data_IF_845614521975
#
_entry.id   IF_845614521975
#
_cell.length_a   1.000
_cell.length_b   1.000
_cell.length_c   1.000
_cell.angle_alpha   90.00
_cell.angle_beta   90.00
_cell.angle_gamma   90.00
#
_symmetry.space_group_name_H-M   'P 1'
#
loop_
_entity.id
_entity.type
_entity.pdbx_description
1 polymer ?
#
# COMPACT_ATOMS: atom_id res chain seq x y z
N UNK A 1 -34.79 77.46 -49.77
CA UNK A 1 -35.53 76.75 -49.79
C UNK A 1 -35.45 75.10 -50.94
N UNK A 2 -36.01 74.77 -51.69
CA UNK A 2 -35.55 73.51 -52.25
C UNK A 2 -34.05 72.85 -52.74
N UNK A 3 -33.95 71.80 -52.31
CA UNK A 3 -33.88 70.07 -52.65
C UNK A 3 -32.71 70.01 -53.18
N UNK A 4 -32.18 69.04 -53.63
CA UNK A 4 -32.63 67.99 -53.17
C UNK A 4 -30.94 66.38 -52.83
N UNK A 5 -31.16 65.48 -51.86
CA UNK A 5 -30.01 64.54 -51.27
C UNK A 5 -29.71 63.58 -52.42
N UNK A 6 -28.97 63.05 -52.22
CA UNK A 6 -28.28 61.92 -52.05
C UNK A 6 -28.03 60.90 -54.02
N UNK A 7 -26.82 61.02 -54.36
CA UNK A 7 -26.31 59.91 -54.69
C UNK A 7 -24.76 58.88 -53.83
N UNK A 8 -24.98 57.45 -53.63
CA UNK A 8 -24.88 56.85 -54.21
C UNK A 8 -23.46 55.68 -53.52
N UNK A 9 -23.61 54.70 -52.84
CA UNK A 9 -23.01 53.83 -51.97
C UNK A 9 -22.84 53.00 -53.04
N UNK A 10 -21.40 52.59 -53.39
CA UNK A 10 -20.87 50.97 -53.21
C UNK A 10 -19.58 51.43 -52.88
N UNK A 11 -18.88 50.42 -52.04
CA UNK A 11 -17.46 49.95 -51.67
C UNK A 11 -16.28 49.11 -52.26
N UNK A 12 -15.56 49.93 -52.20
CA UNK A 12 -13.87 48.72 -52.60
C UNK A 12 -13.03 50.14 -52.25
N UNK A 13 -11.71 49.29 -51.66
CA UNK A 13 -11.78 48.26 -50.45
C UNK A 13 -9.93 48.91 -49.89
N UNK A 14 -9.81 48.16 -48.71
CA UNK A 14 -8.01 47.91 -48.90
C UNK A 14 -7.75 48.94 -47.75
N UNK A 15 -7.75 48.40 -46.74
CA UNK A 15 -6.68 49.76 -45.54
C UNK A 15 -6.19 48.19 -44.87
N UNK A 16 -4.90 48.61 -44.49
CA UNK A 16 -3.57 47.49 -43.84
C UNK A 16 -4.33 46.67 -43.24
N UNK A 17 -3.74 45.76 -43.02
CA UNK A 17 -3.35 44.11 -42.03
C UNK A 17 -1.77 44.48 -41.53
N UNK A 18 -1.65 45.03 -40.97
CA UNK A 18 -0.07 44.61 -39.92
C UNK A 18 -0.54 43.35 -39.01
N UNK A 19 0.13 42.01 -39.54
CA UNK A 19 0.10 40.70 -39.44
C UNK A 19 0.55 40.65 -37.76
N UNK A 20 0.66 40.99 -36.44
CA UNK A 20 0.49 40.62 -35.53
C UNK A 20 0.97 39.05 -35.70
N UNK A 21 2.28 38.83 -35.59
CA UNK A 21 2.74 37.44 -35.27
C UNK A 21 2.28 37.19 -34.07
N UNK A 22 1.51 36.55 -33.33
CA UNK A 22 1.21 35.54 -32.12
C UNK A 22 2.29 34.19 -31.82
N UNK A 23 2.89 34.41 -31.34
CA UNK A 23 4.46 32.88 -31.04
C UNK A 23 3.53 32.46 -29.58
N UNK A 24 2.83 31.51 -30.36
CA UNK A 24 2.39 29.97 -29.40
C UNK A 24 3.63 29.56 -28.72
N UNK A 25 3.88 29.78 -27.54
CA UNK A 25 4.56 28.77 -26.75
C UNK A 25 4.04 27.88 -26.67
N UNK A 26 4.57 26.83 -27.39
CA UNK A 26 3.84 25.30 -26.98
C UNK A 26 4.72 24.74 -25.54
N UNK A 27 3.67 24.90 -24.52
CA UNK A 27 4.74 24.64 -23.50
C UNK A 27 4.68 22.97 -23.71
N UNK A 28 5.68 22.41 -23.83
CA UNK A 28 6.48 20.90 -24.06
C UNK A 28 6.03 20.42 -22.34
N UNK A 29 5.39 19.48 -23.05
CA UNK A 29 5.01 18.70 -21.72
C UNK A 29 6.03 17.87 -21.48
N UNK A 30 6.86 18.35 -20.36
CA UNK A 30 7.72 16.96 -19.05
C UNK A 30 7.23 16.11 -19.34
N UNK A 31 8.10 15.01 -20.12
CA UNK A 31 8.04 13.69 -19.92
C UNK A 31 7.18 12.80 -18.38
N UNK A 32 6.67 12.61 -18.89
CA UNK A 32 6.28 11.78 -17.17
C UNK A 32 7.17 11.17 -16.78
N UNK A 33 7.75 11.20 -15.71
CA UNK A 33 8.74 10.55 -15.24
C UNK A 33 8.85 9.23 -14.83
N UNK A 34 9.25 7.98 -15.56
CA UNK A 34 8.97 6.53 -16.05
C UNK A 34 9.23 6.08 -14.66
N UNK A 35 8.15 5.45 -14.48
CA UNK A 35 7.79 5.15 -12.95
C UNK A 35 8.64 4.01 -12.72
N UNK A 36 9.65 4.30 -11.83
CA UNK A 36 11.18 3.78 -11.26
C UNK A 36 10.59 2.16 -11.08
N UNK A 37 11.43 1.17 -11.69
CA UNK A 37 11.14 -0.14 -12.23
C UNK A 37 11.93 -0.27 -10.73
N UNK A 38 11.26 -0.80 -9.80
CA UNK A 38 12.38 -0.84 -8.03
C UNK A 38 12.91 -2.46 -8.74
N UNK A 39 14.53 -2.22 -7.58
CA UNK A 39 15.10 -3.27 -7.96
C UNK A 39 14.58 -4.43 -7.43
N UNK A 40 15.08 -5.61 -7.52
CA UNK A 40 14.72 -6.93 -6.94
C UNK A 40 15.46 -6.88 -5.62
N UNK A 41 14.56 -7.21 -4.91
CA UNK A 41 14.98 -7.21 -3.24
C UNK A 41 16.00 -7.88 -2.65
N UNK A 42 16.22 -9.09 -3.68
CA UNK A 42 16.80 -10.26 -2.40
C UNK A 42 18.39 -9.99 -2.60
N UNK A 43 19.18 -9.48 -3.98
CA UNK A 43 20.04 -8.69 -3.80
C UNK A 43 20.34 -7.51 -2.72
N UNK A 44 19.09 -6.55 -2.34
CA UNK A 44 19.31 -5.46 -1.32
C UNK A 44 19.38 -7.05 -0.11
N UNK A 45 19.52 -7.94 0.35
CA UNK A 45 19.18 -8.62 1.41
C UNK A 45 17.73 -9.45 2.17
N UNK A 46 16.45 -9.06 1.36
CA UNK A 46 15.52 -9.41 1.46
C UNK A 46 14.75 -10.61 1.62
N UNK A 47 14.19 -11.28 2.50
CA UNK A 47 13.73 -12.93 2.31
C UNK A 47 12.45 -12.93 1.83
N UNK A 48 12.80 -13.21 0.38
CA UNK A 48 10.97 -13.36 -0.47
C UNK A 48 10.78 -14.57 -0.19
N UNK A 49 9.41 -14.98 -0.12
CA UNK A 49 8.68 -15.76 -0.04
C UNK A 49 7.67 -15.98 -1.51
N UNK A 50 7.60 -17.03 -1.91
CA UNK A 50 6.44 -17.23 -3.26
C UNK A 50 5.75 -18.49 -3.09
N UNK A 51 4.13 -18.17 -2.37
CA UNK A 51 3.21 -19.20 -2.09
C UNK A 51 2.59 -18.78 -1.28
N UNK A 52 1.47 -19.50 -0.69
CA UNK A 52 0.28 -19.60 -0.82
C UNK A 52 0.49 -19.05 0.92
N UNK A 53 -0.37 -17.94 1.52
CA UNK A 53 -0.37 -17.43 3.06
C UNK A 53 -1.52 -17.11 3.39
N UNK A 54 -2.30 -16.81 4.91
CA UNK A 54 -3.10 -16.34 5.27
C UNK A 54 -2.87 -15.24 6.15
N UNK A 55 -3.68 -14.32 6.60
CA UNK A 55 -3.60 -14.14 8.16
C UNK A 55 -5.23 -13.65 8.46
N UNK A 56 -4.84 -13.53 10.05
CA UNK A 56 -5.83 -13.91 10.65
C UNK A 56 -6.07 -12.86 12.24
N UNK A 57 -6.83 -12.69 12.84
CA UNK A 57 -7.02 -11.32 14.01
C UNK A 57 -5.97 -11.70 15.18
N UNK A 58 -5.97 -13.23 15.55
CA UNK A 58 -5.48 -13.70 16.76
C UNK A 58 -4.11 -14.64 16.14
N UNK A 59 -3.01 -14.22 16.49
CA UNK A 59 -1.49 -15.28 15.93
C UNK A 59 -1.79 -16.81 16.31
N UNK A 60 -1.82 -17.57 15.74
CA UNK A 60 -2.20 -19.40 16.12
C UNK A 60 -1.41 -19.69 16.83
N UNK A 61 -1.99 -20.57 17.87
CA UNK A 61 -0.69 -21.68 18.98
C UNK A 61 -0.25 -22.36 17.65
N UNK A 62 1.08 -22.54 18.32
CA UNK A 62 2.46 -23.55 17.46
C UNK A 62 1.21 -25.00 17.18
N UNK A 63 0.33 -25.43 18.02
CA UNK A 63 0.35 -26.76 17.93
C UNK A 63 -0.91 -26.44 16.54
N UNK A 64 -1.91 -25.22 16.12
CA UNK A 64 -2.52 -25.20 15.08
C UNK A 64 -1.53 -25.12 14.23
N UNK A 65 -0.82 -24.11 13.86
CA UNK A 65 0.44 -24.49 12.80
C UNK A 65 0.83 -25.66 12.33
N UNK A 66 1.24 -26.58 13.70
CA UNK A 66 1.88 -27.84 13.25
C UNK A 66 0.53 -28.67 12.63
N UNK A 67 -0.70 -28.83 12.78
CA UNK A 67 -1.64 -29.44 12.36
C UNK A 67 -1.89 -28.77 10.99
N UNK A 68 -1.88 -27.57 10.59
CA UNK A 68 -1.98 -27.18 9.37
C UNK A 68 -0.87 -27.04 8.57
N UNK A 69 0.11 -27.73 8.36
CA UNK A 69 1.27 -28.43 7.93
C UNK A 69 0.25 -29.33 6.63
N UNK A 70 -0.97 -29.57 7.11
CA UNK A 70 -1.30 -30.28 6.01
C UNK A 70 -2.41 -29.75 5.20
N UNK A 71 -2.17 -28.42 5.37
CA UNK A 71 -2.87 -27.26 4.30
C UNK A 71 -1.64 -26.92 3.01
N UNK A 72 -1.65 -25.73 2.04
CA UNK A 72 -0.77 -25.89 0.99
C UNK A 72 -0.35 -24.13 1.77
N UNK A 73 -0.32 -23.61 2.70
CA UNK A 73 -0.20 -22.39 3.50
C UNK A 73 0.99 -22.13 3.71
N UNK A 74 2.25 -21.69 3.71
CA UNK A 74 3.48 -21.91 4.49
C UNK A 74 4.00 -20.29 4.90
N UNK A 75 2.95 -19.53 4.78
CA UNK A 75 3.02 -17.89 5.21
C UNK A 75 1.98 -17.80 6.03
N UNK A 76 2.11 -16.74 7.17
CA UNK A 76 0.92 -16.30 8.29
C UNK A 76 1.43 -14.84 8.40
N UNK A 77 0.44 -14.10 8.21
CA UNK A 77 0.36 -12.45 8.96
C UNK A 77 -0.10 -12.80 9.89
N UNK A 78 1.03 -11.53 10.56
CA UNK A 78 0.61 -11.23 11.91
C UNK A 78 0.47 -9.85 12.44
N UNK A 79 -0.77 -9.53 12.88
CA UNK A 79 -0.82 -8.23 13.45
C UNK A 79 0.07 -8.23 14.87
N UNK A 80 1.06 -7.60 14.72
CA UNK A 80 2.18 -7.42 15.69
C UNK A 80 2.41 -6.30 16.62
N UNK A 81 1.92 -5.36 16.10
CA UNK A 81 1.75 -3.99 16.53
C UNK A 81 0.60 -3.03 15.91
N UNK A 82 0.96 -1.96 16.28
CA UNK A 82 -0.08 -0.78 16.44
C UNK A 82 -1.53 -0.54 16.98
N UNK A 83 -1.29 0.68 17.27
CA UNK A 83 -2.98 0.82 18.20
C UNK A 83 -4.13 0.44 17.48
N UNK A 84 -4.44 0.57 15.94
CA UNK A 84 -5.57 0.72 15.55
C UNK A 84 -6.03 -1.39 15.02
N UNK A 85 -5.02 -2.54 15.88
CA UNK A 85 -5.60 -3.33 15.46
C UNK A 85 -6.92 -3.78 16.19
N UNK A 86 -7.39 -4.78 15.51
CA UNK A 86 -9.27 -5.41 16.19
C UNK A 86 -8.73 -6.08 17.49
N UNK A 87 -7.71 -6.99 16.84
CA UNK A 87 -7.42 -8.17 18.45
C UNK A 87 -6.09 -7.47 18.93
N UNK A 88 -6.46 -6.10 20.11
CA UNK A 88 -5.24 -5.88 20.70
C UNK A 88 -4.45 -6.75 21.57
N UNK A 89 -4.68 -7.81 22.24
CA UNK A 89 -4.14 -8.99 22.69
C UNK A 89 -3.94 -9.93 21.90
N UNK A 90 -2.40 -10.69 21.53
CA UNK A 90 -2.11 -11.41 20.78
C UNK A 90 -1.18 -12.53 21.84
N UNK A 91 -1.99 -13.28 22.60
CA UNK A 91 -1.54 -14.15 23.66
C UNK A 91 -0.65 -15.10 23.23
N UNK A 92 -0.50 -15.81 21.69
CA UNK A 92 0.70 -16.54 21.53
C UNK A 92 2.12 -15.79 21.08
N UNK A 93 2.10 -14.15 20.82
CA UNK A 93 2.67 -13.86 19.61
C UNK A 93 4.09 -13.66 20.77
N UNK A 94 5.01 -14.27 20.88
CA UNK A 94 6.62 -13.75 21.70
C UNK A 94 7.46 -14.37 21.00
N UNK A 95 8.29 -14.34 21.49
CA UNK A 95 9.94 -14.75 20.78
C UNK A 95 9.91 -16.28 20.35
N UNK A 96 9.85 -16.92 21.40
CA UNK A 96 9.53 -18.39 21.46
C UNK A 96 8.95 -19.12 20.23
N UNK A 97 7.45 -18.36 20.14
CA UNK A 97 6.68 -18.47 19.44
C UNK A 97 7.32 -18.35 18.01
N UNK A 98 8.21 -16.94 17.35
CA UNK A 98 8.87 -16.58 16.19
C UNK A 98 9.59 -17.39 15.82
N UNK A 99 10.49 -18.06 16.80
CA UNK A 99 11.48 -19.00 17.13
C UNK A 99 10.79 -20.32 15.99
N UNK A 100 10.14 -20.90 16.94
CA UNK A 100 9.26 -22.11 16.18
C UNK A 100 8.31 -22.02 15.13
N UNK A 101 7.88 -20.98 14.61
CA UNK A 101 7.19 -20.80 13.40
C UNK A 101 8.64 -20.99 12.49
N UNK A 102 9.85 -20.14 12.75
CA UNK A 102 10.42 -20.56 11.80
C UNK A 102 11.05 -21.72 11.59
N UNK A 103 11.33 -22.52 13.14
CA UNK A 103 11.68 -23.82 12.88
C UNK A 103 10.88 -24.94 12.35
N UNK A 104 9.73 -25.06 12.36
CA UNK A 104 8.93 -25.13 11.21
C UNK A 104 8.85 -24.47 9.89
N UNK A 105 9.77 -23.68 9.04
CA UNK A 105 9.48 -23.88 8.00
C UNK A 105 8.48 -22.55 7.65
N UNK A 106 7.77 -22.30 8.28
CA UNK A 106 6.97 -20.83 8.24
C UNK A 106 7.35 -19.57 8.06
N UNK A 107 6.88 -19.41 7.19
CA UNK A 107 7.01 -17.53 7.06
C UNK A 107 6.11 -16.65 7.86
N UNK A 108 6.51 -15.95 8.36
CA UNK A 108 5.67 -14.23 8.89
C UNK A 108 5.65 -13.06 8.15
N UNK A 109 4.40 -12.74 7.51
CA UNK A 109 4.52 -11.09 6.81
C UNK A 109 3.82 -10.32 8.57
N UNK A 110 4.54 -9.69 8.97
CA UNK A 110 4.57 -8.82 10.04
C UNK A 110 3.62 -7.51 9.60
N UNK A 111 2.06 -7.51 10.31
CA UNK A 111 1.18 -6.20 9.98
C UNK A 111 1.07 -5.24 11.44
N UNK A 112 1.54 -4.05 10.79
CA UNK A 112 1.30 -3.16 11.63
C UNK A 112 0.22 -2.34 11.19
N UNK A 113 -0.45 -2.67 12.49
CA UNK A 113 -1.70 -1.30 12.52
C UNK A 113 -1.91 0.06 13.02
N UNK A 114 -1.51 1.39 12.10
CA UNK A 114 -1.07 2.16 12.87
C UNK A 114 -2.77 3.27 12.89
N UNK A 115 -2.49 4.56 12.97
CA UNK A 115 -3.18 5.25 12.58
C UNK A 115 -4.01 5.45 11.00
N UNK A 116 -5.41 5.73 11.31
CA UNK A 116 -6.31 5.57 9.58
C UNK A 116 -6.47 6.60 9.29
N UNK A 117 -6.55 6.49 7.95
CA UNK A 117 -6.97 7.90 7.35
C UNK A 117 -8.53 8.44 7.98
N UNK A 118 -8.93 9.77 7.87
CA UNK A 118 -9.64 10.61 8.57
C UNK A 118 -10.96 9.87 8.39
N UNK A 119 -11.15 9.43 6.97
CA UNK A 119 -11.75 9.10 6.25
C UNK A 119 -12.25 7.75 6.09
N UNK A 120 -11.42 6.92 7.10
CA UNK A 120 -11.67 5.50 7.27
C UNK A 120 -13.28 5.14 6.94
N UNK A 121 -13.79 4.34 6.17
CA UNK A 121 -15.52 3.39 5.77
C UNK A 121 -15.48 2.22 7.11
N UNK A 122 -14.55 2.15 7.39
CA UNK A 122 -14.24 1.21 8.71
C UNK A 122 -14.64 1.83 9.88
N UNK A 123 -15.82 1.41 10.51
CA UNK A 123 -16.56 2.60 11.91
C UNK A 123 -15.28 2.40 13.01
N UNK A 124 -14.51 0.63 13.10
CA UNK A 124 -14.34 0.39 14.17
C UNK A 124 -12.88 0.90 14.04
N UNK A 125 -12.62 1.61 13.03
CA UNK A 125 -11.34 2.26 12.74
C UNK A 125 -11.15 3.44 13.12
N UNK A 126 -12.19 4.29 13.47
CA UNK A 126 -12.25 6.06 13.16
C UNK A 126 -11.92 6.47 14.65
N UNK A 127 -11.44 5.46 15.91
CA UNK A 127 -10.68 5.91 17.04
C UNK A 127 -9.46 6.40 17.38
N UNK A 128 -8.88 5.62 15.48
CA UNK A 128 -7.39 5.71 15.72
C UNK A 128 -7.13 7.01 14.36
N UNK A 129 -7.51 7.95 14.17
CA UNK A 129 -7.53 8.99 13.17
C UNK A 129 -5.89 9.23 13.28
N UNK A 130 -5.42 9.39 11.81
CA UNK A 130 -4.79 10.53 11.61
C UNK A 130 -4.43 12.03 12.14
N UNK A 131 -3.72 12.35 12.70
CA UNK A 131 -4.05 13.87 12.80
C UNK A 131 -3.42 15.17 12.14
N UNK A 132 -3.11 16.10 12.90
CA UNK A 132 -2.80 17.49 12.34
C UNK A 132 -1.64 17.12 11.74
N UNK A 133 -0.28 16.77 11.92
CA UNK A 133 0.96 16.25 11.77
C UNK A 133 1.17 15.19 10.72
N UNK A 134 0.50 14.54 10.39
CA UNK A 134 0.53 13.47 9.24
C UNK A 134 1.55 13.04 9.03
N UNK A 135 3.09 13.69 8.12
CA UNK A 135 4.53 12.80 8.11
C UNK A 135 4.81 12.47 9.49
N UNK A 136 5.22 13.50 10.56
CA UNK A 136 5.80 13.44 11.36
C UNK A 136 4.91 12.50 12.27
N UNK A 137 3.68 12.12 12.82
CA UNK A 137 3.17 10.93 13.32
C UNK A 137 3.27 9.46 12.21
N UNK A 138 3.33 9.90 10.99
CA UNK A 138 4.04 8.54 10.26
C UNK A 138 5.50 8.25 11.04
N UNK A 139 5.92 9.25 10.66
CA UNK A 139 7.83 8.65 11.51
C UNK A 139 7.78 7.94 12.71
N UNK A 140 7.05 8.65 13.76
CA UNK A 140 6.86 8.29 15.21
C UNK A 140 6.19 7.07 15.14
N UNK A 141 5.09 6.32 14.57
CA UNK A 141 4.49 4.95 14.02
C UNK A 141 5.55 4.11 13.51
N UNK A 142 6.25 4.61 12.31
CA UNK A 142 7.38 4.07 11.81
C UNK A 142 8.51 3.73 12.88
N UNK A 143 8.90 4.72 13.47
CA UNK A 143 9.54 3.77 14.74
C UNK A 143 9.42 2.80 15.86
N UNK A 144 7.91 3.37 16.21
CA UNK A 144 7.18 1.99 17.03
C UNK A 144 7.56 0.91 16.19
N UNK A 145 6.92 0.64 15.05
CA UNK A 145 6.91 -0.20 14.07
C UNK A 145 8.19 -1.07 14.55
N UNK A 146 9.16 -0.29 14.05
CA UNK A 146 10.64 -1.10 13.92
C UNK A 146 11.02 -1.40 14.85
N UNK A 147 10.89 -0.54 16.38
CA UNK A 147 11.08 -1.03 17.91
C UNK A 147 10.06 -2.28 17.92
N UNK A 148 9.27 -2.84 17.96
CA UNK A 148 8.28 -3.99 18.03
C UNK A 148 8.76 -5.18 16.92
N UNK A 149 9.25 -4.37 15.87
CA UNK A 149 9.59 -6.30 15.19
C UNK A 149 10.67 -6.33 15.85
N UNK A 150 11.78 -5.59 16.72
CA UNK A 150 12.85 -6.21 16.76
C UNK A 150 12.90 -6.85 18.27
N UNK A 151 11.74 -6.58 19.15
CA UNK A 151 11.04 -6.80 20.63
C UNK A 151 10.71 -8.10 20.23
N UNK A 152 9.98 -8.72 19.20
CA UNK A 152 9.79 -9.96 18.60
C UNK A 152 10.99 -10.41 17.78
N UNK A 153 12.45 -10.28 17.43
CA UNK A 153 13.40 -11.01 16.91
C UNK A 153 12.96 -10.63 15.62
N UNK A 154 12.90 -9.75 14.85
CA UNK A 154 12.87 -9.78 13.53
C UNK A 154 14.23 -8.64 13.58
N UNK A 155 14.78 -9.36 12.14
CA UNK A 155 16.19 -8.77 11.76
C UNK A 155 16.15 -7.51 10.85
N UNK A 156 16.95 -6.20 10.81
CA UNK A 156 17.29 -6.07 9.45
C UNK A 156 16.50 -6.78 7.99
N UNK A 157 16.49 -6.09 6.96
CA UNK A 157 15.78 -6.50 5.70
C UNK A 157 14.76 -7.27 5.33
N UNK A 158 13.85 -7.27 6.86
CA UNK A 158 12.42 -8.24 7.35
C UNK A 158 11.33 -6.89 6.38
N UNK A 159 10.50 -7.23 5.66
CA UNK A 159 9.39 -6.12 5.24
C UNK A 159 8.60 -6.05 6.77
N UNK A 160 7.65 -4.75 7.21
CA UNK A 160 6.75 -4.37 7.50
C UNK A 160 5.29 -4.17 6.83
N UNK A 161 4.53 -4.94 7.32
CA UNK A 161 3.17 -4.17 6.37
C UNK A 161 2.27 -3.32 6.96
N UNK A 162 2.50 -1.97 7.20
CA UNK A 162 1.34 -0.67 7.04
C UNK A 162 -0.22 -1.48 6.69
N UNK A 163 -0.67 -1.59 7.86
CA UNK A 163 -2.51 -1.67 7.62
C UNK A 163 -3.24 -0.17 7.31
N UNK A 164 -3.56 0.09 6.14
CA UNK A 164 -4.67 0.96 5.82
C UNK A 164 -5.90 0.78 5.64
N UNK A 165 -6.92 0.53 6.37
CA UNK A 165 -8.15 0.13 5.58
C UNK A 165 -8.61 1.27 4.88
N UNK A 166 -9.66 0.61 4.20
CA UNK A 166 -10.62 1.10 3.14
C UNK A 166 -11.22 2.69 3.62
N UNK A 167 -10.55 4.01 2.53
CA UNK A 167 -11.03 4.85 2.70
C UNK A 167 -11.39 5.74 1.71
N UNK A 168 -11.97 7.12 2.14
CA UNK A 168 -12.64 7.65 1.25
C UNK A 168 -11.84 8.64 0.39
N UNK A 169 -11.03 8.05 -0.90
CA UNK A 169 -9.92 8.67 -1.77
C UNK A 169 -10.57 9.93 -2.59
N UNK A 170 -11.98 10.10 -2.65
CA UNK A 170 -12.46 11.13 -3.03
C UNK A 170 -12.38 12.88 -2.41
N UNK A 171 -12.01 12.33 -1.11
CA UNK A 171 -12.27 13.71 -0.63
C UNK A 171 -10.44 13.62 -0.28
N UNK A 172 -10.29 14.77 -1.22
CA UNK A 172 -8.83 15.39 -1.20
C UNK A 172 -7.73 15.62 -0.25
N UNK A 173 -8.70 16.27 1.18
CA UNK A 173 -8.09 16.71 2.50
C UNK A 173 -7.67 15.27 3.18
N UNK A 174 -8.57 14.26 2.93
CA UNK A 174 -7.95 12.77 4.01
C UNK A 174 -6.94 12.18 3.20
N UNK A 175 -7.12 12.41 1.29
CA UNK A 175 -6.27 11.50 1.08
C UNK A 175 -4.87 12.20 1.04
N UNK A 176 -4.88 13.41 1.03
CA UNK A 176 -3.44 14.47 1.21
C UNK A 176 -2.82 13.63 2.52
N UNK A 177 -3.32 13.87 3.47
CA UNK A 177 -3.39 13.63 4.97
C UNK A 177 -2.58 12.21 4.92
N UNK A 178 -3.48 11.23 4.62
CA UNK A 178 -2.91 9.61 4.48
C UNK A 178 -1.73 9.62 3.70
N UNK A 179 -1.85 10.03 2.48
CA UNK A 179 -0.42 10.16 1.81
C UNK A 179 0.69 10.56 2.30
N UNK A 180 0.60 11.89 3.17
CA UNK A 180 1.85 12.24 4.31
C UNK A 180 2.36 11.33 5.14
N UNK A 181 1.37 10.44 5.59
CA UNK A 181 0.95 9.81 6.56
C UNK A 181 2.21 8.52 6.45
N UNK A 182 1.59 7.95 5.02
CA UNK A 182 2.33 6.89 4.68
C UNK A 182 3.41 6.61 4.14
N UNK A 183 3.92 8.32 3.71
CA UNK A 183 5.33 8.41 3.84
C UNK A 183 6.63 8.44 4.58
N UNK A 184 5.70 9.68 5.40
CA UNK A 184 6.67 9.87 6.77
C UNK A 184 6.63 7.86 7.09
N UNK A 185 6.31 7.44 7.52
CA UNK A 185 6.37 6.24 7.92
C UNK A 185 7.29 4.77 7.23
N UNK A 186 7.08 5.12 5.77
CA UNK A 186 8.15 4.35 5.25
C UNK A 186 9.38 4.88 4.76
N UNK A 187 9.60 6.16 4.76
CA UNK A 187 10.82 6.79 4.63
C UNK A 187 11.61 6.20 6.79
N UNK A 188 10.69 6.48 7.64
CA UNK A 188 10.99 5.74 8.69
C UNK A 188 11.93 4.68 8.84
N UNK A 189 11.20 3.25 8.30
CA UNK A 189 10.87 1.98 8.13
C UNK A 189 12.22 1.68 7.10
N UNK A 190 12.08 2.82 6.39
CA UNK A 190 13.36 2.80 5.24
C UNK A 190 14.92 2.68 5.95
N UNK A 191 14.31 4.10 6.30
CA UNK A 191 15.98 4.48 7.42
C UNK A 191 16.82 3.82 8.18
N UNK A 192 15.77 2.74 9.23
CA UNK A 192 16.16 1.84 9.85
C UNK A 192 16.59 0.30 9.29
N UNK A 193 16.39 0.07 7.78
CA UNK A 193 16.93 -0.58 7.03
C UNK A 193 15.54 -1.94 6.91
N UNK A 194 14.36 -1.66 6.89
CA UNK A 194 13.33 -2.54 6.93
C UNK A 194 13.03 -2.27 5.59
N UNK A 195 11.89 -2.82 4.82
CA UNK A 195 11.63 -2.45 3.67
C UNK A 195 9.78 -2.21 4.27
N UNK A 196 9.22 -0.90 3.97
CA UNK A 196 8.08 -0.69 4.19
C UNK A 196 7.09 -1.44 2.98
N UNK A 197 5.98 -2.23 3.46
CA UNK A 197 5.11 -3.00 2.56
C UNK A 197 4.05 -2.15 3.18
N UNK A 198 2.56 -1.76 1.94
CA UNK A 198 1.55 -1.21 2.47
C UNK A 198 0.68 -2.22 2.24
N UNK A 199 -0.06 -2.40 3.22
CA UNK A 199 -1.84 -3.18 3.08
C UNK A 199 -2.84 -2.28 2.45
N UNK A 200 -3.43 -2.33 1.71
CA UNK A 200 -5.54 -1.46 1.35
C UNK A 200 -6.16 -2.32 0.66
N UNK A 201 -7.34 -1.86 0.32
CA UNK A 201 -8.19 -2.57 -0.54
C UNK A 201 -7.49 -1.56 -1.88
N UNK A 202 -7.81 -2.45 -3.17
CA UNK A 202 -7.50 -2.25 -4.61
C UNK A 202 -8.11 -0.84 -5.05
N UNK A 203 -9.31 -0.96 -4.19
CA UNK A 203 -10.15 0.61 -5.01
C UNK A 203 -9.91 1.78 -3.89
N UNK A 204 -9.00 1.72 -2.99
CA UNK A 204 -8.12 2.74 -2.27
C UNK A 204 -7.24 3.23 -2.09
N UNK A 205 -6.64 2.53 -0.94
CA UNK A 205 -5.17 2.75 -0.95
C UNK A 205 -4.59 2.73 -1.68
N UNK A 206 -4.68 1.11 -2.34
CA UNK A 206 -3.64 1.02 -3.58
C UNK A 206 -3.55 1.57 -4.34
N UNK A 207 -4.83 2.03 -4.70
CA UNK A 207 -5.15 3.47 -5.91
C UNK A 207 -4.55 4.72 -6.32
N UNK A 208 -4.55 5.10 -4.91
CA UNK A 208 -4.36 5.86 -4.07
C UNK A 208 -2.26 6.05 -4.50
N UNK A 209 -1.80 4.82 -3.59
CA UNK A 209 -0.60 4.53 -3.87
C UNK A 209 0.23 4.36 -4.92
N UNK A 210 -0.64 4.20 -6.09
CA UNK A 210 -0.66 4.19 -7.79
C UNK A 210 -0.57 5.07 -8.18
N UNK A 211 -1.33 6.10 -8.08
CA UNK A 211 -1.68 7.59 -8.45
C UNK A 211 -0.82 8.04 -7.90
N UNK A 212 0.06 8.24 -6.87
CA UNK A 212 0.65 8.79 -6.15
C UNK A 212 2.18 8.33 -7.28
N UNK A 213 2.75 7.22 -7.30
CA UNK A 213 3.96 6.45 -8.48
C UNK A 213 3.54 7.06 -9.40
N UNK A 214 2.78 6.94 -10.41
CA UNK A 214 2.58 7.26 -11.72
C UNK A 214 2.62 9.12 -11.32
N UNK A 215 2.74 9.82 -10.53
CA UNK A 215 2.74 11.16 -10.35
C UNK A 215 4.44 11.33 -9.70
N UNK A 216 4.95 10.37 -9.96
CA UNK A 216 6.59 10.70 -8.94
C UNK A 216 6.77 10.69 -7.79
N UNK A 217 6.05 10.61 -6.92
CA UNK A 217 6.06 11.19 -5.74
C UNK A 217 7.03 9.69 -4.55
N UNK A 218 7.77 10.92 -4.23
CA UNK A 218 8.60 9.76 -3.74
C UNK A 218 8.52 9.17 -2.46
N UNK A 219 8.83 8.74 -1.38
CA UNK A 219 8.87 7.93 0.34
C UNK A 219 7.56 7.12 -0.21
N UNK A 220 7.22 6.54 -1.73
CA UNK A 220 5.93 5.14 -1.67
C UNK A 220 6.54 3.82 -1.07
N UNK A 221 5.81 3.28 -0.29
CA UNK A 221 6.02 1.65 -0.22
C UNK A 221 6.98 0.74 -0.82
N UNK A 222 7.88 -0.24 -0.75
CA UNK A 222 8.77 -1.14 -1.26
C UNK A 222 7.68 -2.40 -2.03
N UNK A 223 7.12 -2.03 -0.91
CA UNK A 223 6.09 -3.66 -1.29
C UNK A 223 4.22 -3.78 -1.07
N UNK A 224 3.64 -3.91 -2.38
CA UNK A 224 2.53 -3.78 -2.50
C UNK A 224 1.40 -5.20 -1.64
N UNK A 225 0.62 -5.10 -0.81
CA UNK A 225 -0.63 -5.96 -0.23
C UNK A 225 -1.86 -5.44 -1.28
N UNK A 226 -2.07 -5.90 -2.20
CA UNK A 226 -3.72 -5.52 -2.38
C UNK A 226 -4.96 -6.42 -1.66
N UNK A 227 -5.76 -5.91 -1.36
CA UNK A 227 -6.87 -6.63 -1.08
C UNK A 227 -7.95 -6.37 -2.10
N UNK A 228 -8.88 -7.58 -3.18
CA UNK A 228 -9.59 -7.74 -3.83
C UNK A 228 -10.10 -9.01 -3.92
N UNK A 229 -11.31 -9.34 -3.39
CA UNK A 229 -11.57 -10.44 -2.84
C UNK A 229 -12.95 -11.17 -4.24
N UNK A 230 -11.94 -11.25 -5.39
CA UNK A 230 -12.77 -11.98 -6.23
C UNK A 230 -12.80 -13.45 -6.29
N UNK A 231 -12.04 -13.68 -5.08
CA UNK A 231 -11.51 -15.68 -5.68
C UNK A 231 -10.65 -15.26 -6.18
N UNK A 232 -9.93 -15.25 -7.59
CA UNK A 232 -8.27 -15.12 -8.24
C UNK A 232 -7.58 -14.89 -7.36
N UNK A 233 -6.23 -15.52 -7.08
CA UNK A 233 -5.55 -15.46 -6.48
C UNK A 233 -4.42 -15.17 -7.49
N UNK A 234 -4.79 -14.33 -8.44
CA UNK A 234 -3.39 -13.35 -9.56
C UNK A 234 -2.80 -12.03 -9.17
N UNK A 235 -1.38 -12.25 -8.30
CA UNK A 235 -0.35 -11.38 -7.91
C UNK A 235 -0.57 -10.21 -8.97
N UNK A 236 -0.53 -10.07 -10.62
CA UNK A 236 -0.75 -9.58 -11.87
C UNK A 236 -2.09 -9.56 -12.00
N UNK A 237 -2.18 -8.59 -13.60
CA UNK A 237 -3.76 -7.86 -13.90
C UNK A 237 -4.03 -7.70 -13.34
N UNK A 238 -4.27 -7.39 -11.78
CA UNK A 238 -4.67 -5.73 -10.81
C UNK A 238 -5.08 -4.78 -11.98
N UNK A 239 -6.45 -4.38 -12.45
CA UNK A 239 -6.41 -3.02 -13.32
C UNK A 239 -6.31 -1.98 -12.31
N UNK A 240 -6.24 -2.20 -11.15
CA UNK A 240 -5.59 -0.72 -10.65
C UNK A 240 -3.90 -0.60 -10.67
N UNK A 241 -3.48 -1.51 -10.43
CA UNK A 241 -1.80 -1.72 -10.32
C UNK A 241 -1.31 -1.84 -12.31
N UNK A 242 -0.60 -0.91 -12.54
CA UNK A 242 0.29 -1.38 -13.98
C UNK A 242 1.18 -2.61 -13.86
N UNK A 243 0.77 -3.66 -14.96
CA UNK A 243 1.20 -4.69 -14.89
C UNK A 243 2.87 -4.51 -14.33
N UNK A 244 4.03 -3.40 -14.84
CA UNK A 244 5.42 -3.29 -14.46
C UNK A 244 5.92 -2.94 -12.86
N UNK A 245 4.41 -2.04 -12.53
CA UNK A 245 4.67 -1.63 -10.81
C UNK A 245 4.66 -2.34 -9.62
N UNK A 246 5.02 -2.20 -9.11
CA UNK A 246 5.96 -3.30 -7.72
C UNK A 246 6.18 -4.82 -8.27
N UNK A 247 7.61 -4.68 -8.97
CA UNK A 247 7.73 -5.72 -10.10
C UNK A 247 9.03 -5.74 -9.75
N UNK A 248 10.46 -6.65 -9.23
CA UNK A 248 9.85 -8.38 -9.30
C UNK A 248 9.63 -8.03 -7.67
N UNK A 249 9.30 -9.66 -7.21
CA UNK A 249 8.86 -9.93 -5.78
C UNK A 249 8.43 -8.94 -4.92
N UNK A 250 7.32 -8.21 -4.98
CA UNK A 250 6.76 -7.04 -4.57
C UNK A 250 5.36 -7.15 -4.24
N UNK A 251 4.68 -8.06 -4.75
CA UNK A 251 3.20 -8.11 -4.61
C UNK A 251 2.90 -9.18 -3.67
N UNK A 252 1.50 -8.87 -2.52
CA UNK A 252 0.62 -10.24 -2.12
C UNK A 252 -0.58 -9.22 -2.26
N UNK A 253 -1.40 -10.46 -2.82
CA UNK A 253 -2.72 -10.54 -3.08
C UNK A 253 -3.52 -10.71 -2.20
N UNK A 254 -4.37 -10.25 -1.01
CA UNK A 254 -5.25 -10.82 -0.27
C UNK A 254 -6.70 -11.21 -1.13
N UNK A 255 -6.98 -12.57 -1.58
CA UNK A 255 -7.61 -12.54 -2.50
C UNK A 255 -9.38 -12.91 -2.30
N UNK A 256 -9.46 -13.54 -1.07
CA UNK A 256 -10.90 -14.12 -0.18
C UNK A 256 -10.86 -13.49 1.34
N UNK A 257 -11.46 -12.95 2.05
CA UNK A 257 -11.27 -12.44 3.14
C UNK A 257 -12.83 -13.34 4.04
N UNK A 258 -11.95 -13.69 5.31
CA UNK A 258 -13.06 -14.31 6.14
C UNK A 258 -14.13 -15.22 5.71
N UNK A 259 -13.05 -16.17 5.90
CA UNK A 259 -13.54 -17.61 5.73
C UNK A 259 -12.95 -18.75 6.31
N UNK A 260 -13.93 -19.18 6.95
CA UNK A 260 -13.66 -20.30 7.59
C UNK A 260 -13.27 -21.81 7.09
N UNK A 261 -11.80 -22.10 7.75
CA UNK A 261 -11.14 -22.94 6.90
C UNK A 261 -10.06 -24.41 8.15
N UNK A 262 -10.36 -25.73 7.88
CA UNK A 262 -10.43 -26.42 8.51
C UNK A 262 -9.14 -27.45 8.28
N UNK A 263 -7.75 -27.54 8.68
CA UNK A 263 -7.15 -28.03 8.43
C UNK A 263 -5.94 -28.98 9.65
N UNK A 264 -6.00 -30.19 9.55
CA UNK A 264 -5.52 -31.12 10.55
C UNK A 264 -6.62 -31.34 11.93
N UNK A 265 -7.58 -30.79 11.39
CA UNK A 265 -8.58 -30.94 12.65
C UNK A 265 -8.67 -29.79 13.28
N UNK A 266 -7.87 -28.40 12.78
CA UNK A 266 -8.04 -26.97 13.51
C UNK A 266 -8.71 -25.93 12.08
N UNK A 267 -9.89 -25.63 13.21
CA UNK A 267 -10.38 -24.65 12.22
C UNK A 267 -10.13 -23.05 12.22
N UNK A 268 -9.82 -22.55 11.71
CA UNK A 268 -9.36 -20.86 12.00
C UNK A 268 -10.31 -19.95 11.17
N UNK A 269 -10.71 -19.10 11.44
CA UNK A 269 -11.35 -17.79 10.41
C UNK A 269 -10.05 -17.32 10.06
N UNK A 270 -9.99 -16.76 8.60
CA UNK A 270 -8.68 -16.59 7.81
C UNK A 270 -8.97 -15.91 6.79
N UNK A 271 -8.27 -15.04 6.18
CA UNK A 271 -7.67 -13.95 5.19
C UNK A 271 -7.23 -14.62 4.31
N UNK A 272 -7.07 -15.11 2.90
CA UNK A 272 -6.47 -16.14 1.94
C UNK A 272 -5.37 -15.06 1.63
N UNK A 273 -4.26 -15.51 0.91
CA UNK A 273 -3.35 -14.61 0.36
C UNK A 273 -2.62 -15.22 -0.70
N UNK A 274 -1.90 -14.77 -1.44
CA UNK A 274 -0.58 -15.17 -2.67
C UNK A 274 0.37 -14.73 -2.40
N UNK A 275 1.36 -15.08 -2.25
CA UNK A 275 2.67 -13.70 -2.20
C UNK A 275 3.81 -14.26 -3.10
N UNK A 276 4.24 -12.95 -3.50
CA UNK A 276 5.33 -13.23 -4.02
C UNK A 276 6.25 -11.58 -3.88
N UNK A 277 7.15 -11.42 -2.73
CA UNK A 277 7.19 -10.34 -1.74
C UNK A 277 8.54 -11.47 -0.49
N UNK A 278 9.17 -9.79 -0.28
CA UNK A 278 9.97 -10.31 1.13
C UNK A 278 9.25 -10.63 2.24
N UNK A 279 9.25 -11.14 3.17
CA UNK A 279 9.08 -11.41 4.43
C UNK A 279 9.58 -10.89 5.43
N UNK A 280 9.24 -11.50 7.08
CA UNK A 280 9.92 -11.68 8.13
C UNK A 280 11.32 -11.99 8.11
N UNK A 281 12.89 -11.64 8.48
CA UNK A 281 13.54 -12.77 8.63
C UNK A 281 13.87 -12.85 10.18
N UNK A 282 13.49 -13.81 11.07
CA UNK A 282 13.39 -14.03 12.18
C UNK A 282 14.79 -14.16 12.64
N UNK A 283 15.58 -14.08 14.15
CA UNK A 283 16.86 -14.42 14.32
C UNK A 283 17.03 -16.16 14.81
#
# INVERSE_FOLDING_TARGET
MTRNRQSGWQVTGWTAGLATALATAIAGATPAASAEVLPDPRPLGAEVYEGWAFDTCHTPSLATLRAWNSSRYRAVGVYYAGRGRACASQPNLTVSWMRAVKSMKWRVLPIFVGSQSPCVRNTNKKHVPIGGKPFSQGQTEGKDAVARAKALSLKKRSALYLDMEAYDLKKTSCAAKTLSFVRGWNREVRSRGFFPGFYSSAESGVRHMEQARRAGVHDLPSVMWFARWSGKASLYGESTLAGSAWNPHRRVHQYKGNVDVTHGGRKLRIDRNKVDAPVAIIK
#
